data_IF_614770504929
#
_entry.id   IF_614770504929
#
_cell.length_a   1.000
_cell.length_b   1.000
_cell.length_c   1.000
_cell.angle_alpha   90.00
_cell.angle_beta   90.00
_cell.angle_gamma   90.00
#
_symmetry.space_group_name_H-M   'P 1'
#
loop_
_entity.id
_entity.type
_entity.pdbx_description
1 polymer ?
#
# COMPACT_ATOMS: atom_id res chain seq x y z
N UNK A 1 0.69 8.54 -7.60
CA UNK A 1 1.81 7.57 -8.03
C UNK A 1 0.85 5.86 -7.43
N UNK A 2 1.72 4.99 -8.55
CA UNK A 2 1.10 3.92 -8.36
C UNK A 2 2.59 3.05 -8.18
N UNK A 3 2.28 1.91 -7.05
CA UNK A 3 3.25 0.98 -6.63
C UNK A 3 2.52 -0.43 -7.50
N UNK A 4 3.35 -0.83 -8.26
CA UNK A 4 2.45 -2.42 -9.28
C UNK A 4 3.48 -3.62 -8.28
N UNK A 5 3.33 -3.60 -6.94
CA UNK A 5 4.28 -4.93 -5.98
C UNK A 5 5.54 -5.20 -5.81
N UNK A 6 5.79 -5.98 -5.20
CA UNK A 6 6.96 -6.47 -4.83
C UNK A 6 7.69 -5.48 -3.89
N UNK A 7 7.01 -5.01 -2.41
CA UNK A 7 7.22 -3.86 -1.69
C UNK A 7 8.51 -4.76 -1.27
N UNK A 8 8.39 -5.95 -0.94
CA UNK A 8 9.54 -6.18 -0.15
C UNK A 8 10.58 -7.42 -0.91
N UNK A 9 11.69 -8.19 -1.32
CA UNK A 9 12.00 -8.76 -1.44
C UNK A 9 11.45 -10.39 -1.17
N UNK A 10 11.50 -10.18 -0.15
CA UNK A 10 11.23 -11.24 0.74
C UNK A 10 9.54 -11.22 1.54
N UNK A 11 8.92 -12.57 1.24
CA UNK A 11 7.66 -12.27 2.14
C UNK A 11 7.81 -12.39 3.75
N UNK A 12 8.41 -12.75 4.64
CA UNK A 12 9.37 -12.20 5.80
C UNK A 12 10.24 -10.76 5.31
N UNK A 13 10.02 -9.74 5.41
CA UNK A 13 11.01 -8.95 5.44
C UNK A 13 11.68 -8.79 6.86
N UNK A 14 12.79 -7.58 6.54
CA UNK A 14 13.54 -7.85 7.90
C UNK A 14 12.61 -6.67 8.16
N UNK A 15 13.06 -6.14 9.72
CA UNK A 15 12.39 -5.03 10.38
C UNK A 15 12.73 -3.63 9.56
N UNK A 16 14.28 -3.31 9.23
CA UNK A 16 14.78 -2.05 8.69
C UNK A 16 14.39 -2.34 7.41
N UNK A 17 13.46 -2.79 6.87
CA UNK A 17 12.85 -2.71 5.11
C UNK A 17 11.46 -2.02 5.61
N UNK A 18 10.75 -2.47 6.70
CA UNK A 18 9.51 -2.37 7.35
C UNK A 18 9.30 -1.19 7.22
N UNK A 19 10.08 -0.70 8.56
CA UNK A 19 10.65 0.91 8.98
C UNK A 19 10.91 1.83 7.45
N UNK A 20 11.46 1.02 6.44
CA UNK A 20 11.75 2.33 5.82
C UNK A 20 10.79 2.33 4.39
N UNK A 21 9.84 1.81 4.30
CA UNK A 21 8.78 1.79 3.75
C UNK A 21 7.30 2.12 4.67
N UNK A 22 7.37 2.40 5.81
CA UNK A 22 6.75 3.28 6.64
C UNK A 22 6.99 4.85 6.65
N UNK A 23 8.23 4.67 6.72
CA UNK A 23 8.51 6.33 6.92
C UNK A 23 8.28 6.81 5.59
N UNK A 24 8.61 6.32 4.38
CA UNK A 24 8.80 6.65 2.73
C UNK A 24 7.17 6.96 2.83
N UNK A 25 6.33 6.04 2.81
CA UNK A 25 4.87 5.91 2.79
C UNK A 25 4.15 7.49 3.56
N UNK A 26 4.94 7.10 4.75
CA UNK A 26 4.44 7.99 5.84
C UNK A 26 4.60 9.74 5.10
N UNK A 27 5.73 10.06 4.58
CA UNK A 27 5.62 11.39 3.73
C UNK A 27 5.26 11.18 2.40
N UNK A 28 5.26 10.86 2.03
CA UNK A 28 4.60 10.66 0.24
C UNK A 28 2.93 11.01 0.65
N UNK A 29 2.22 10.14 1.47
CA UNK A 29 0.49 10.14 1.60
C UNK A 29 0.41 11.54 2.66
N UNK A 30 1.27 11.40 4.00
CA UNK A 30 0.85 12.47 4.89
C UNK A 30 1.64 13.50 4.78
N UNK A 31 2.72 13.56 4.58
CA UNK A 31 3.38 15.07 4.54
C UNK A 31 2.66 15.86 3.00
N UNK A 32 3.48 15.12 2.00
CA UNK A 32 3.53 15.90 0.55
C UNK A 32 1.59 15.21 -0.14
N UNK A 33 0.71 14.34 0.71
CA UNK A 33 -0.71 14.25 0.13
C UNK A 33 -0.61 13.84 -1.24
N UNK A 34 0.68 13.23 -1.59
CA UNK A 34 0.42 12.43 -2.98
C UNK A 34 -0.70 11.00 -2.49
N UNK A 35 -1.29 11.19 -3.79
CA UNK A 35 -2.43 10.07 -3.64
C UNK A 35 -1.37 8.67 -4.30
N UNK A 36 -1.47 7.70 -3.57
CA UNK A 36 -0.54 6.41 -3.41
C UNK A 36 -1.30 4.76 -4.07
N UNK A 37 -1.46 4.14 -5.11
CA UNK A 37 -2.34 3.30 -4.78
C UNK A 37 -1.41 2.29 -4.98
N UNK A 38 -1.27 1.03 -4.29
CA UNK A 38 -0.27 -0.17 -4.02
C UNK A 38 -0.85 -1.46 -4.66
N UNK A 39 -0.42 -2.44 -5.67
CA UNK A 39 -1.01 -3.87 -5.43
C UNK A 39 0.10 -4.32 -4.20
N UNK A 40 -0.72 -5.60 -4.24
CA UNK A 40 0.89 -6.68 -3.73
C UNK A 40 1.50 -7.48 -5.49
N UNK A 41 2.54 -7.86 -4.76
CA UNK A 41 3.91 -8.25 -5.96
C UNK A 41 3.52 -9.68 -5.14
N UNK A 42 4.30 -10.59 -5.69
CA UNK A 42 4.69 -12.35 -6.25
C UNK A 42 5.64 -12.35 -4.99
N UNK A 43 5.88 -11.54 -4.12
CA UNK A 43 6.88 -11.70 -2.98
C UNK A 43 6.38 -11.11 -2.01
N UNK A 44 4.90 -10.22 -1.69
CA UNK A 44 4.03 -9.52 -0.99
C UNK A 44 3.52 -10.84 -0.26
N UNK A 45 3.08 -10.86 0.91
CA UNK A 45 2.13 -11.56 1.72
C UNK A 45 0.45 -10.51 0.97
N UNK A 46 -0.36 -10.89 -0.01
CA UNK A 46 -1.15 -10.25 -0.27
C UNK A 46 -1.93 -10.62 1.28
N UNK A 47 -2.30 -11.24 2.32
CA UNK A 47 -3.04 -11.28 3.03
C UNK A 47 -2.45 -10.03 3.97
N UNK A 48 -1.09 -9.86 4.06
CA UNK A 48 -0.31 -9.13 5.13
C UNK A 48 -1.23 -7.62 4.78
N UNK A 49 -0.74 -7.59 3.70
CA UNK A 49 -0.96 -6.37 2.70
C UNK A 49 -2.57 -5.62 2.89
N UNK A 50 -3.66 -6.83 2.55
CA UNK A 50 -4.71 -6.70 2.69
C UNK A 50 -5.12 -6.09 4.60
N UNK A 51 -4.43 -6.68 5.07
CA UNK A 51 -4.86 -6.17 6.52
C UNK A 51 -4.41 -4.68 7.03
N UNK A 52 -3.90 -4.37 6.20
CA UNK A 52 -3.53 -2.58 5.86
C UNK A 52 -4.57 -1.99 5.46
N UNK A 53 -5.18 -2.49 4.61
CA UNK A 53 -6.31 -1.35 3.96
C UNK A 53 -7.24 -1.32 4.89
N UNK A 54 -7.45 -2.11 5.97
CA UNK A 54 -8.44 -1.52 7.00
C UNK A 54 -8.07 -0.70 7.91
N UNK A 55 -7.19 -0.46 8.42
CA UNK A 55 -5.82 0.97 9.16
C UNK A 55 -6.20 2.31 7.92
N UNK A 56 -5.60 1.57 6.78
CA UNK A 56 -5.66 2.83 5.88
C UNK A 56 -6.67 3.52 5.75
N UNK A 57 -7.95 3.07 5.97
CA UNK A 57 -9.16 3.50 5.36
C UNK A 57 -9.39 4.80 5.53
N UNK A 58 -9.59 5.63 5.07
CA UNK A 58 -9.22 7.23 4.86
C UNK A 58 -8.21 8.06 4.96
N UNK A 59 -7.22 7.66 4.82
CA UNK A 59 -6.09 7.86 3.69
C UNK A 59 -5.94 8.22 2.19
N UNK A 60 -4.96 9.09 1.79
CA UNK A 60 -4.88 9.06 0.21
C UNK A 60 -3.87 7.84 -0.60
N UNK A 61 -4.32 6.44 0.62
CA UNK A 61 -3.41 5.38 0.15
C UNK A 61 -4.50 4.51 -0.12
N UNK A 62 -4.27 3.86 -0.85
CA UNK A 62 -5.06 2.32 -1.33
C UNK A 62 -4.04 1.77 -1.53
N UNK A 63 -4.58 0.40 -0.65
CA UNK A 63 -3.71 -0.80 -0.75
C UNK A 63 -4.46 -2.28 -1.36
N UNK A 64 -4.43 -2.94 -2.30
CA UNK A 64 -5.23 -4.10 -3.07
C UNK A 64 -4.11 -5.77 -2.67
N UNK A 65 -3.92 -6.01 -1.71
CA UNK A 65 -3.63 -7.43 -1.66
C UNK A 65 -3.94 -8.48 -2.58
N UNK A 66 -5.31 -8.55 -2.29
CA UNK A 66 -6.33 -9.72 -3.27
C UNK A 66 -6.85 -9.13 -3.87
N UNK A 67 -6.88 -10.22 -5.35
CA UNK A 67 -8.23 -9.95 -5.80
C UNK A 67 -9.36 -10.73 -5.73
N UNK A 68 -9.61 -9.06 -5.88
CA UNK A 68 -11.31 -9.00 -5.92
C UNK A 68 -12.05 -9.57 -6.95
N UNK A 69 -13.17 -9.78 -7.17
CA UNK A 69 -13.84 -10.11 -8.38
C UNK A 69 -14.94 -9.40 -9.17
N UNK A 70 -14.83 -8.32 -8.15
CA UNK A 70 -15.84 -6.68 -8.78
C UNK A 70 -14.83 -5.54 -8.77
N UNK A 71 -15.13 -4.88 -9.61
CA UNK A 71 -13.80 -3.72 -9.88
C UNK A 71 -14.44 -2.61 -9.31
N UNK A 72 -13.44 -2.10 -7.98
CA UNK A 72 -13.72 -0.44 -7.26
C UNK A 72 -13.26 0.43 -8.22
N UNK A 73 -14.41 1.19 -8.42
CA UNK A 73 -13.45 2.64 -8.35
C UNK A 73 -12.65 3.61 -7.65
N UNK A 74 -11.55 3.81 -7.41
CA UNK A 74 -10.05 4.72 -6.50
C UNK A 74 -10.85 5.81 -6.53
N UNK A 75 -11.25 6.35 -5.70
CA UNK A 75 -12.03 7.63 -5.01
C UNK A 75 -10.50 8.14 -4.73
N UNK A 76 -9.90 9.00 -4.51
CA UNK A 76 -9.02 10.12 -4.16
C UNK A 76 -9.82 11.35 -3.90
N UNK A 77 -9.54 12.15 -2.65
CA UNK A 77 -10.33 13.09 -2.65
C UNK A 77 -9.19 14.55 -3.02
N UNK A 78 -9.62 14.87 -3.96
CA UNK A 78 -8.64 16.11 -4.25
C UNK A 78 -8.72 17.41 -3.79
N UNK A 79 -7.74 17.64 -2.77
CA UNK A 79 -7.38 19.05 -1.87
C UNK A 79 -7.16 19.85 -3.03
#
# INVERSE_FOLDING_TARGET
MVISGDLYDRVVPPAEAINLLNETLSKIVLEFRIPTIIISGNHDSAERLEFLNGILSGMVLQIEGVLKGEVKEGSFIKY
#
